data_IF_115263016391
#
_entry.id   IF_115263016391
#
_cell.length_a   1.000
_cell.length_b   1.000
_cell.length_c   1.000
_cell.angle_alpha   90.00
_cell.angle_beta   90.00
_cell.angle_gamma   90.00
#
_symmetry.space_group_name_H-M   'P 1'
#
loop_
_entity.id
_entity.type
_entity.pdbx_description
1 polymer ?
#
# COMPACT_ATOMS: atom_id res chain seq x y z
N UNK A 1 -31.91 10.30 -15.23
CA UNK A 1 -33.32 10.38 -14.70
C UNK A 1 -33.18 11.21 -13.18
N UNK A 2 -33.05 12.26 -13.22
CA UNK A 2 -33.39 12.57 -11.41
C UNK A 2 -34.64 12.66 -11.43
N UNK A 3 -34.94 11.70 -9.62
CA UNK A 3 -35.90 11.73 -9.52
C UNK A 3 -35.85 12.76 -8.11
N UNK A 4 -36.71 13.85 -7.66
CA UNK A 4 -36.81 14.49 -6.92
C UNK A 4 -38.02 14.05 -6.26
N UNK A 5 -37.76 13.97 -4.30
CA UNK A 5 -38.16 13.18 -3.65
C UNK A 5 -39.34 14.59 -2.92
N UNK A 6 -40.39 14.24 -2.68
CA UNK A 6 -41.24 15.66 -2.08
C UNK A 6 -41.64 15.88 -0.71
N UNK A 7 -42.02 16.31 0.29
CA UNK A 7 -42.07 17.15 1.74
C UNK A 7 -42.71 16.18 1.82
N UNK A 8 -42.46 16.02 3.62
CA UNK A 8 -43.49 15.55 4.54
C UNK A 8 -44.28 16.14 5.27
N UNK A 9 -46.00 15.94 5.42
CA UNK A 9 -46.92 16.67 6.20
C UNK A 9 -46.56 16.91 7.33
N UNK A 10 -46.90 18.34 7.72
CA UNK A 10 -46.43 18.74 9.45
C UNK A 10 -47.71 17.99 10.45
N UNK A 11 -47.89 17.72 11.14
CA UNK A 11 -48.95 17.25 12.09
C UNK A 11 -49.23 18.43 13.18
N UNK A 12 -50.40 19.54 13.34
CA UNK A 12 -50.48 20.18 14.46
C UNK A 12 -51.02 19.30 15.73
N UNK A 13 -50.79 19.82 16.87
CA UNK A 13 -51.16 19.78 18.22
C UNK A 13 -52.11 20.34 18.73
N UNK A 14 -53.24 20.25 19.16
CA UNK A 14 -54.36 20.96 19.89
C UNK A 14 -53.81 20.67 21.62
N UNK A 15 -54.09 21.95 22.25
CA UNK A 15 -53.72 21.58 23.56
C UNK A 15 -55.18 22.72 24.34
N UNK A 16 -55.48 22.06 25.23
CA UNK A 16 -56.84 22.43 25.50
C UNK A 16 -56.55 22.79 26.67
N UNK A 17 -56.64 24.31 26.82
CA UNK A 17 -56.67 24.69 28.17
C UNK A 17 -57.83 24.97 29.13
N UNK A 18 -57.77 24.37 30.68
CA UNK A 18 -58.71 24.50 31.29
C UNK A 18 -58.93 25.77 32.30
N UNK A 19 -59.89 25.97 32.88
CA UNK A 19 -60.36 27.15 33.27
C UNK A 19 -60.23 27.22 34.85
N UNK A 20 -58.82 27.96 35.52
CA UNK A 20 -58.76 28.90 36.68
C UNK A 20 -57.80 29.71 36.80
N UNK A 21 -58.00 31.20 36.69
CA UNK A 21 -58.77 31.36 38.06
C UNK A 21 -57.91 33.09 38.32
N UNK A 22 -58.40 33.97 38.30
CA UNK A 22 -58.35 35.18 38.32
C UNK A 22 -57.68 35.63 39.58
N UNK A 23 -56.27 35.30 40.03
CA UNK A 23 -56.06 36.03 41.11
C UNK A 23 -54.22 36.12 41.44
N UNK A 24 -53.64 36.59 40.70
CA UNK A 24 -52.42 37.00 41.00
C UNK A 24 -51.84 37.75 39.55
N UNK A 25 -52.09 38.88 39.89
CA UNK A 25 -51.92 40.13 38.52
C UNK A 25 -51.11 41.12 38.80
N UNK A 26 -50.27 41.39 40.44
CA UNK A 26 -50.44 42.12 41.60
C UNK A 26 -48.62 41.85 41.39
N UNK A 27 -48.39 40.91 42.03
CA UNK A 27 -46.42 40.79 42.51
C UNK A 27 -45.50 40.75 41.46
N UNK A 28 -46.43 40.44 39.78
CA UNK A 28 -45.52 40.27 38.82
C UNK A 28 -44.72 41.55 38.43
N UNK A 29 -45.10 42.28 38.53
CA UNK A 29 -44.53 44.01 38.24
C UNK A 29 -43.53 43.97 38.66
N UNK A 30 -42.98 43.71 40.47
CA UNK A 30 -41.97 44.01 40.94
C UNK A 30 -40.74 43.43 40.74
N UNK A 31 -41.17 42.05 40.46
CA UNK A 31 -39.98 41.22 39.88
C UNK A 31 -39.28 41.05 38.41
N UNK A 32 -40.30 41.31 37.47
CA UNK A 32 -40.15 41.94 35.71
C UNK A 32 -38.86 43.05 36.04
N UNK A 33 -39.02 44.32 36.71
CA UNK A 33 -38.13 45.78 37.17
C UNK A 33 -36.69 45.43 37.51
N UNK A 34 -36.55 44.13 38.07
CA UNK A 34 -35.20 44.25 38.69
C UNK A 34 -34.68 42.86 38.20
N UNK A 35 -35.27 42.44 36.87
CA UNK A 35 -34.50 41.49 36.09
C UNK A 35 -34.67 41.79 34.64
N UNK A 36 -35.09 43.77 34.47
CA UNK A 36 -34.35 44.32 33.32
C UNK A 36 -33.15 44.74 33.27
N UNK A 37 -32.48 44.94 34.49
CA UNK A 37 -31.22 45.44 34.33
C UNK A 37 -29.86 44.84 34.28
N UNK A 38 -30.25 43.39 33.57
CA UNK A 38 -29.15 42.56 33.88
C UNK A 38 -29.50 41.94 32.03
N UNK A 39 -30.25 42.71 31.23
CA UNK A 39 -29.80 42.14 29.83
C UNK A 39 -28.31 42.88 29.39
N UNK A 40 -27.27 41.74 29.53
CA UNK A 40 -26.72 42.48 28.34
C UNK A 40 -27.12 42.09 27.14
N UNK A 41 -26.64 42.87 26.04
CA UNK A 41 -27.16 42.65 24.63
C UNK A 41 -25.90 42.11 24.49
N UNK A 42 -26.44 40.51 24.57
CA UNK A 42 -25.53 39.84 23.59
C UNK A 42 -25.27 40.02 22.18
N UNK A 43 -24.55 40.83 22.01
CA UNK A 43 -24.00 40.98 20.40
C UNK A 43 -24.06 39.62 19.67
N UNK A 44 -25.06 39.89 18.63
CA UNK A 44 -24.92 38.34 17.42
C UNK A 44 -23.89 38.12 17.36
N UNK A 45 -22.56 38.97 17.19
CA UNK A 45 -20.78 38.86 17.11
C UNK A 45 -20.61 37.86 17.94
N UNK A 46 -21.07 37.59 19.43
CA UNK A 46 -20.41 36.91 20.50
C UNK A 46 -20.42 35.24 20.25
N UNK A 47 -21.10 34.77 19.35
CA UNK A 47 -21.26 33.19 19.07
C UNK A 47 -20.78 32.80 17.89
N UNK A 48 -20.13 33.63 16.73
CA UNK A 48 -18.92 32.66 16.17
C UNK A 48 -17.73 32.29 16.36
N UNK A 49 -17.71 31.72 17.52
CA UNK A 49 -16.22 31.05 17.78
C UNK A 49 -15.36 30.72 16.32
N UNK A 50 -14.13 32.01 16.63
CA UNK A 50 -13.39 31.88 15.29
C UNK A 50 -12.91 30.24 15.80
N UNK A 51 -13.45 29.61 14.66
CA UNK A 51 -13.40 28.34 13.78
C UNK A 51 -11.47 28.92 12.95
N UNK A 52 -10.02 28.83 13.97
CA UNK A 52 -9.15 29.21 12.96
C UNK A 52 -9.21 28.15 11.64
N UNK A 53 -9.12 29.12 10.76
CA UNK A 53 -9.22 28.23 9.42
C UNK A 53 -8.18 27.20 8.90
N UNK A 54 -8.93 26.23 8.83
CA UNK A 54 -8.66 24.64 8.95
C UNK A 54 -7.50 25.05 7.66
N UNK A 55 -7.23 25.39 6.90
CA UNK A 55 -6.46 25.72 5.50
C UNK A 55 -5.36 27.42 5.89
N UNK A 56 -3.81 27.36 6.00
CA UNK A 56 -3.71 28.09 5.85
C UNK A 56 -3.51 28.00 4.15
N UNK A 57 -3.24 29.95 3.86
CA UNK A 57 -2.86 29.97 2.70
C UNK A 57 -1.25 30.09 1.82
N UNK A 58 -0.58 30.05 2.68
CA UNK A 58 0.73 29.77 3.06
C UNK A 58 1.29 28.16 3.00
N UNK A 59 1.10 27.65 4.23
CA UNK A 59 1.31 26.10 4.15
C UNK A 59 0.22 25.24 3.71
N UNK A 60 1.58 24.08 3.59
CA UNK A 60 0.49 22.49 3.06
C UNK A 60 -0.50 22.47 3.75
N UNK A 61 -1.83 22.19 3.38
CA UNK A 61 -2.72 21.02 3.88
C UNK A 61 -2.57 19.84 5.11
N UNK A 62 -1.96 20.44 6.45
CA UNK A 62 -2.33 19.36 7.24
C UNK A 62 -3.44 18.12 7.37
N UNK A 63 -2.90 16.93 7.38
CA UNK A 63 -4.15 15.46 7.34
C UNK A 63 -4.79 15.18 5.98
N UNK A 64 -3.94 15.11 4.85
CA UNK A 64 -4.03 15.10 3.31
C UNK A 64 -4.97 13.63 3.22
N UNK A 65 -6.12 13.58 2.74
CA UNK A 65 -7.13 12.46 2.26
C UNK A 65 -6.26 11.55 1.62
N UNK A 66 -5.55 12.12 1.09
CA UNK A 66 -4.23 11.16 -0.28
C UNK A 66 -2.77 11.17 -0.10
N UNK A 67 -2.39 10.48 -0.23
CA UNK A 67 -0.64 10.16 0.17
C UNK A 67 -0.16 10.76 -1.45
N UNK A 68 0.80 11.94 -1.13
CA UNK A 68 1.87 12.14 -2.64
C UNK A 68 3.06 11.76 -1.80
N UNK A 69 3.83 11.18 -2.67
CA UNK A 69 5.00 10.59 -2.48
C UNK A 69 5.97 11.48 -2.27
N UNK A 70 6.88 11.24 -1.49
CA UNK A 70 7.92 12.00 -0.71
C UNK A 70 7.60 13.30 -0.04
N UNK A 71 6.37 13.49 0.65
CA UNK A 71 5.44 14.64 0.94
C UNK A 71 4.85 14.34 2.97
N UNK A 72 5.52 13.19 2.80
CA UNK A 72 5.04 12.87 4.81
C UNK A 72 6.35 11.76 4.69
N UNK A 73 7.05 12.60 6.24
CA UNK A 73 7.45 11.80 6.93
C UNK A 73 6.80 10.39 7.37
N UNK A 74 8.00 9.09 7.87
CA UNK A 74 7.12 7.81 8.13
C UNK A 74 7.73 8.07 9.82
N UNK A 75 6.64 7.86 10.66
CA UNK A 75 7.69 7.65 12.01
C UNK A 75 7.97 6.67 12.49
N UNK A 76 9.23 6.26 13.27
CA UNK A 76 9.88 5.32 13.97
C UNK A 76 8.90 4.08 14.13
N UNK A 77 7.81 4.23 14.23
CA UNK A 77 7.16 3.15 14.43
C UNK A 77 6.03 2.56 13.48
N UNK A 78 6.46 3.12 12.26
CA UNK A 78 5.29 3.37 10.71
C UNK A 78 5.71 2.33 10.00
N UNK A 79 4.60 1.75 9.09
CA UNK A 79 5.01 1.00 8.15
C UNK A 79 4.29 1.18 7.18
N UNK A 80 4.88 1.63 5.89
CA UNK A 80 3.85 2.31 4.81
C UNK A 80 4.05 0.99 3.79
N UNK A 81 3.09 0.59 3.17
CA UNK A 81 2.57 -0.08 1.95
C UNK A 81 2.14 0.24 0.68
N UNK A 82 2.94 0.82 -0.39
CA UNK A 82 2.46 0.98 -1.41
C UNK A 82 2.39 -0.15 -2.54
N UNK A 83 0.95 -0.43 -3.20
CA UNK A 83 0.76 -1.26 -4.13
C UNK A 83 1.69 -0.48 -5.80
N UNK A 84 2.57 -1.17 -5.94
CA UNK A 84 3.45 -0.22 -7.35
C UNK A 84 2.85 -1.24 -8.50
N UNK A 85 2.09 -2.12 -8.18
CA UNK A 85 1.30 -2.69 -9.26
C UNK A 85 0.27 -4.12 -9.01
N UNK A 86 -1.13 -4.12 -9.24
CA UNK A 86 -1.74 -5.36 -8.80
C UNK A 86 -2.71 -5.81 -10.31
N UNK A 87 -1.54 -5.77 -11.33
CA UNK A 87 -2.15 -6.36 -12.89
C UNK A 87 -2.40 -7.99 -12.74
N UNK A 88 -2.00 -8.04 -13.72
CA UNK A 88 -1.92 -9.81 -14.49
C UNK A 88 -0.11 -9.69 -15.60
N UNK A 89 -0.72 -10.73 -16.28
CA UNK A 89 0.51 -11.12 -17.07
C UNK A 89 -0.16 -9.88 -18.18
N UNK A 90 -0.93 -10.12 -18.06
CA UNK A 90 -1.54 -9.17 -19.66
C UNK A 90 -1.54 -7.42 -19.18
N UNK A 91 -0.66 -7.19 -19.77
CA UNK A 91 -0.20 -5.35 -19.94
C UNK A 91 -1.54 -4.67 -19.64
N UNK A 92 -2.08 -3.84 -18.58
CA UNK A 92 -2.92 -2.34 -18.98
C UNK A 92 -2.37 -1.17 -18.52
N UNK A 93 -2.74 -0.58 -19.03
CA UNK A 93 -2.07 0.90 -18.48
C UNK A 93 -2.70 1.32 -16.64
N UNK A 94 -3.72 0.98 -16.89
CA UNK A 94 -4.59 1.10 -15.02
C UNK A 94 -4.01 0.40 -14.59
N UNK A 95 -3.05 -0.90 -14.54
CA UNK A 95 -2.81 -1.55 -13.22
C UNK A 95 -1.27 -2.25 -14.06
N UNK A 96 -0.24 -1.98 -13.45
CA UNK A 96 1.33 -2.42 -13.92
C UNK A 96 0.85 -3.84 -13.41
N UNK A 97 1.86 -4.79 -13.36
CA UNK A 97 1.68 -6.23 -12.60
C UNK A 97 2.35 -6.40 -11.37
N UNK A 98 2.41 -7.71 -10.27
CA UNK A 98 2.49 -7.57 -9.22
C UNK A 98 3.97 -6.50 -9.13
N UNK A 99 3.61 -6.01 -7.94
CA UNK A 99 4.99 -5.60 -7.38
C UNK A 99 4.41 -4.29 -5.54
N UNK A 100 5.14 -4.53 -5.09
CA UNK A 100 5.03 -3.73 -3.79
C UNK A 100 5.76 -3.11 -2.66
N UNK A 101 5.91 -1.70 -2.40
CA UNK A 101 7.03 -1.51 -1.85
C UNK A 101 6.58 -1.23 -0.25
N UNK A 102 7.35 -2.00 0.59
CA UNK A 102 7.52 -1.44 1.56
C UNK A 102 8.57 -0.54 2.12
N UNK A 103 8.07 0.19 3.29
CA UNK A 103 8.58 1.05 3.47
C UNK A 103 8.54 1.48 5.20
N UNK A 104 9.54 1.12 5.88
CA UNK A 104 10.02 1.22 7.63
C UNK A 104 10.37 2.43 8.09
N UNK A 105 9.96 2.71 9.17
CA UNK A 105 10.32 4.05 10.00
C UNK A 105 11.95 3.56 10.90
N UNK A 106 12.64 2.72 10.64
CA UNK A 106 14.05 2.68 10.64
C UNK A 106 14.58 2.97 9.07
N UNK A 107 14.12 3.20 8.02
CA UNK A 107 14.54 3.80 6.97
C UNK A 107 14.82 3.04 5.97
N UNK A 108 14.33 1.09 6.27
CA UNK A 108 14.47 0.15 5.27
C UNK A 108 13.06 0.61 4.65
N UNK A 109 13.62 -0.33 3.20
CA UNK A 109 12.56 -0.59 1.90
C UNK A 109 13.05 -1.93 1.59
N UNK A 110 11.92 -2.25 1.12
CA UNK A 110 11.73 -3.76 0.23
C UNK A 110 10.48 -3.43 -1.09
N UNK A 111 11.25 -3.99 -1.69
CA UNK A 111 10.30 -4.45 -3.26
C UNK A 111 9.61 -6.13 -2.80
N UNK A 112 8.59 -5.74 -3.31
CA UNK A 112 8.16 -7.97 -2.98
C UNK A 112 7.42 -7.82 -4.47
N UNK A 113 8.16 -8.86 -5.32
CA UNK A 113 8.01 -8.54 -6.70
C UNK A 113 7.92 -7.27 -7.94
N UNK A 114 8.73 -7.53 -8.74
CA UNK A 114 9.16 -6.08 -9.74
C UNK A 114 8.29 -6.41 -11.02
N UNK A 115 6.73 -6.72 -11.11
CA UNK A 115 6.35 -7.21 -12.36
C UNK A 115 6.35 -5.84 -13.53
N UNK A 116 6.14 -6.36 -14.87
CA UNK A 116 6.16 -5.50 -15.80
C UNK A 116 4.94 -4.31 -15.86
N UNK A 117 5.29 -3.24 -15.61
CA UNK A 117 5.19 -1.52 -16.00
C UNK A 117 5.31 -0.79 -14.24
N UNK A 118 5.98 -2.06 -13.56
CA UNK A 118 6.20 -1.11 -11.86
C UNK A 118 6.96 -0.35 -11.76
N UNK A 119 7.79 -0.73 -12.85
CA UNK A 119 9.17 0.52 -12.60
C UNK A 119 9.06 1.71 -12.93
N UNK A 120 8.15 2.22 -13.11
CA UNK A 120 7.49 3.41 -13.77
C UNK A 120 6.25 3.72 -12.36
N UNK A 121 5.97 3.12 -11.57
CA UNK A 121 5.28 3.18 -10.28
C UNK A 121 5.81 3.59 -9.52
N UNK A 122 7.39 2.58 -9.29
CA UNK A 122 8.13 2.75 -8.04
C UNK A 122 9.13 4.01 -8.40
N UNK A 123 9.54 4.33 -9.79
CA UNK A 123 10.20 6.11 -9.81
C UNK A 123 9.43 6.78 -9.37
N UNK A 124 7.89 6.80 -9.70
CA UNK A 124 6.94 7.50 -9.13
C UNK A 124 6.77 8.35 -7.52
N UNK A 125 7.86 6.98 -7.06
CA UNK A 125 7.58 7.19 -5.35
C UNK A 125 8.82 8.17 -4.89
N UNK A 126 9.39 9.17 -5.70
CA UNK A 126 10.28 10.04 -6.04
C UNK A 126 11.71 9.41 -4.62
N UNK A 127 11.62 7.90 -4.51
CA UNK A 127 12.56 7.43 -3.41
C UNK A 127 14.01 7.17 -4.15
N UNK A 128 15.23 7.97 -3.94
CA UNK A 128 16.67 7.57 -4.33
C UNK A 128 16.97 5.78 -4.30
N UNK A 129 17.12 5.77 -5.91
CA UNK A 129 17.47 4.12 -6.11
C UNK A 129 18.68 3.47 -4.82
N UNK A 130 19.12 4.23 -4.35
CA UNK A 130 20.17 3.78 -3.31
C UNK A 130 19.28 3.29 -2.36
N UNK A 131 18.03 3.96 -1.81
CA UNK A 131 17.06 2.89 -1.06
C UNK A 131 16.21 2.01 -1.65
N UNK A 132 16.36 1.61 -2.59
CA UNK A 132 15.54 0.72 -3.22
C UNK A 132 16.72 -0.69 -3.81
N UNK A 133 17.14 -0.58 -3.32
CA UNK A 133 18.44 -1.64 -3.25
C UNK A 133 17.62 -3.28 -3.11
N UNK A 134 16.62 -3.48 -2.36
CA UNK A 134 16.38 -5.04 -1.70
C UNK A 134 15.12 -5.55 -2.69
N UNK A 135 15.09 -6.18 -3.19
CA UNK A 135 13.98 -6.94 -3.94
C UNK A 135 13.43 -8.41 -3.74
N UNK A 136 12.75 -8.83 -3.24
CA UNK A 136 12.35 -10.30 -2.74
C UNK A 136 11.18 -10.84 -4.00
N UNK A 137 11.70 -11.54 -4.28
CA UNK A 137 10.78 -12.12 -6.10
C UNK A 137 10.28 -13.76 -5.30
N UNK A 138 8.58 -13.72 -4.99
CA UNK A 138 8.07 -14.87 -4.93
C UNK A 138 8.06 -15.76 -5.66
N UNK A 139 8.38 -15.69 -7.12
CA UNK A 139 8.48 -16.35 -7.82
C UNK A 139 8.89 -16.02 -8.99
N UNK A 140 9.00 -17.12 -10.09
CA UNK A 140 9.87 -16.36 -11.47
C UNK A 140 8.72 -16.13 -12.74
N UNK A 141 7.29 -16.20 -12.60
CA UNK A 141 6.72 -15.76 -13.67
C UNK A 141 6.65 -14.29 -14.31
N UNK A 142 6.87 -14.02 -15.62
CA UNK A 142 6.89 -12.80 -16.16
C UNK A 142 6.47 -11.36 -15.79
N UNK A 143 4.96 -11.75 -15.27
CA UNK A 143 4.72 -10.43 -14.67
C UNK A 143 5.35 -10.34 -13.15
N UNK A 144 5.69 -11.06 -12.38
CA UNK A 144 6.63 -10.80 -10.97
C UNK A 144 7.73 -10.42 -11.20
N UNK A 145 8.71 -10.24 -12.25
CA UNK A 145 10.31 -9.90 -12.65
C UNK A 145 10.33 -9.24 -13.88
N UNK A 146 9.03 -8.74 -14.39
CA UNK A 146 9.31 -8.29 -15.77
C UNK A 146 9.72 -6.26 -16.20
N UNK A 147 10.00 -6.09 -14.90
CA UNK A 147 10.53 -5.01 -14.75
C UNK A 147 11.76 -4.83 -13.94
N UNK A 148 12.28 -6.18 -13.63
CA UNK A 148 13.64 -6.13 -12.83
C UNK A 148 14.62 -5.56 -13.64
N UNK A 149 15.62 -5.75 -15.08
CA UNK A 149 15.89 -4.94 -15.55
C UNK A 149 15.87 -3.33 -15.73
N UNK A 150 15.00 -2.96 -15.36
CA UNK A 150 14.31 -1.80 -15.10
C UNK A 150 14.61 -1.00 -14.45
N UNK A 151 14.49 -1.74 -12.81
CA UNK A 151 15.26 -1.59 -11.42
C UNK A 151 16.62 -1.16 -11.40
N UNK A 152 17.33 -2.52 -12.60
CA UNK A 152 18.24 -2.67 -12.31
C UNK A 152 19.61 -2.08 -13.06
N UNK A 153 19.08 -1.80 -14.62
CA UNK A 153 19.50 -0.36 -14.82
C UNK A 153 19.00 0.65 -15.13
N UNK A 154 17.64 0.82 -14.80
CA UNK A 154 17.52 2.63 -14.58
C UNK A 154 17.72 2.83 -13.18
N UNK A 155 18.13 2.09 -12.02
CA UNK A 155 18.59 2.77 -10.85
C UNK A 155 20.03 2.80 -11.05
N UNK A 156 21.04 2.55 -12.07
CA UNK A 156 22.19 2.84 -11.80
C UNK A 156 21.81 3.88 -12.74
N UNK A 157 21.31 4.38 -13.98
CA UNK A 157 21.04 5.69 -14.86
C UNK A 157 20.04 6.66 -13.28
N UNK A 158 19.68 6.30 -12.77
CA UNK A 158 19.30 6.97 -11.32
C UNK A 158 20.08 7.34 -10.26
N UNK A 159 21.41 6.91 -10.63
CA UNK A 159 22.37 7.08 -9.61
C UNK A 159 22.90 6.34 -8.26
N UNK A 160 22.15 4.94 -8.31
CA UNK A 160 22.29 4.46 -7.73
C UNK A 160 24.21 3.29 -7.54
N UNK A 161 24.69 3.88 -6.35
CA UNK A 161 25.95 3.25 -6.37
C UNK A 161 26.43 1.99 -5.67
N UNK A 162 25.70 1.23 -5.44
CA UNK A 162 26.15 -0.16 -4.63
C UNK A 162 25.14 -0.83 -5.33
N UNK A 163 25.96 -2.29 -5.56
CA UNK A 163 24.55 -3.65 -5.86
C UNK A 163 23.28 -3.99 -5.32
N UNK A 164 22.38 -4.11 -6.67
CA UNK A 164 20.58 -4.22 -6.41
C UNK A 164 20.89 -5.53 -5.66
N UNK A 165 20.37 -6.28 -4.51
CA UNK A 165 20.05 -7.02 -3.71
C UNK A 165 19.21 -7.97 -4.05
N UNK A 166 18.97 -9.17 -4.36
CA UNK A 166 17.57 -10.13 -5.16
C UNK A 166 17.67 -10.97 -3.93
N UNK A 167 16.40 -11.28 -3.40
CA UNK A 167 16.26 -12.67 -2.92
C UNK A 167 15.11 -13.03 -3.76
N UNK A 168 15.47 -14.59 -4.06
CA UNK A 168 14.12 -15.41 -4.59
C UNK A 168 14.99 -17.20 -4.13
N UNK A 169 13.23 -17.77 -4.28
CA UNK A 169 13.30 -19.01 -4.52
C UNK A 169 14.64 -20.22 -4.91
N UNK A 170 15.07 -21.35 -5.26
CA UNK A 170 15.54 -21.86 -5.96
C UNK A 170 14.23 -22.49 -6.83
N UNK A 171 14.58 -23.51 -7.75
CA UNK A 171 13.55 -24.61 -8.19
C UNK A 171 14.01 -25.71 -8.34
N UNK A 172 13.03 -27.12 -8.47
CA UNK A 172 12.82 -28.04 -8.82
C UNK A 172 14.70 -28.63 -9.52
N UNK A 173 15.18 -27.46 -10.26
CA UNK A 173 16.45 -27.53 -11.07
C UNK A 173 17.31 -26.07 -10.85
N UNK A 174 18.35 -25.90 -10.97
CA UNK A 174 18.86 -24.86 -11.22
C UNK A 174 18.74 -24.14 -12.20
N UNK A 175 18.06 -24.09 -13.25
CA UNK A 175 17.89 -23.54 -14.60
C UNK A 175 16.41 -22.71 -14.45
N UNK A 176 15.49 -23.53 -13.09
CA UNK A 176 14.42 -23.03 -12.45
C UNK A 176 14.28 -22.10 -11.42
N UNK A 177 15.73 -21.90 -11.14
CA UNK A 177 16.14 -21.02 -10.09
C UNK A 177 16.08 -19.36 -10.14
N UNK A 178 15.89 -18.54 -9.07
CA UNK A 178 16.22 -17.03 -8.86
C UNK A 178 17.92 -16.68 -9.67
N UNK A 179 19.09 -17.47 -9.08
CA UNK A 179 20.26 -17.25 -9.78
C UNK A 179 20.06 -17.56 -11.33
N UNK A 180 19.81 -18.14 -11.43
CA UNK A 180 20.01 -18.74 -12.82
C UNK A 180 19.13 -17.57 -14.25
N UNK A 181 18.31 -17.32 -13.62
CA UNK A 181 17.04 -16.03 -14.07
C UNK A 181 18.21 -15.02 -13.84
N UNK A 182 18.81 -14.90 -12.94
CA UNK A 182 19.74 -13.06 -12.63
C UNK A 182 21.03 -13.84 -14.07
N UNK A 183 21.10 -14.24 -13.72
CA UNK A 183 22.53 -15.03 -14.30
C UNK A 183 22.43 -14.61 -15.91
N UNK A 184 21.21 -15.29 -16.42
CA UNK A 184 20.61 -15.17 -18.52
C UNK A 184 20.43 -13.74 -18.20
N UNK A 185 19.73 -13.14 -17.78
CA UNK A 185 19.26 -11.64 -17.65
C UNK A 185 20.24 -10.97 -17.73
N UNK A 186 21.81 -10.81 -16.89
CA UNK A 186 22.39 -10.28 -17.10
C UNK A 186 23.38 -10.15 -18.77
N UNK A 187 23.03 -11.55 -19.11
CA UNK A 187 24.12 -11.93 -20.60
C UNK A 187 22.99 -11.22 -21.31
N UNK A 188 21.51 -11.51 -21.33
CA UNK A 188 21.02 -10.75 -22.25
C UNK A 188 20.79 -9.30 -22.42
N UNK A 189 21.35 -8.44 -21.75
CA UNK A 189 21.55 -7.20 -21.03
C UNK A 189 23.26 -6.90 -21.33
N UNK A 190 24.05 -7.81 -22.72
CA UNK A 190 25.56 -7.69 -22.42
C UNK A 190 25.85 -6.32 -23.02
N UNK A 191 25.15 -6.02 -24.07
CA UNK A 191 25.55 -4.92 -24.81
C UNK A 191 25.25 -3.45 -23.54
N UNK A 192 24.32 -3.32 -23.46
CA UNK A 192 23.91 -2.31 -22.76
C UNK A 192 25.02 -2.16 -21.36
N UNK A 193 24.95 -3.10 -20.74
CA UNK A 193 25.91 -3.29 -19.72
C UNK A 193 27.25 -2.51 -19.98
N UNK A 194 27.80 -3.07 -21.39
CA UNK A 194 29.11 -2.55 -22.02
C UNK A 194 29.27 -1.30 -22.61
N UNK A 195 27.93 -0.63 -22.74
CA UNK A 195 27.98 0.38 -23.14
C UNK A 195 28.04 1.51 -22.12
N UNK A 196 27.68 0.98 -21.21
CA UNK A 196 27.49 2.22 -20.13
C UNK A 196 29.03 2.11 -18.90
N UNK A 197 29.90 1.36 -19.25
CA UNK A 197 31.09 1.49 -18.79
C UNK A 197 32.01 2.37 -18.62
N UNK A 198 32.42 3.48 -18.04
CA UNK A 198 32.78 4.70 -17.95
C UNK A 198 31.55 6.24 -17.77
N UNK A 199 30.35 5.53 -18.50
CA UNK A 199 29.64 6.57 -18.15
C UNK A 199 28.57 6.81 -16.87
N UNK A 200 29.18 5.35 -15.84
CA UNK A 200 28.05 5.13 -14.92
C UNK A 200 28.66 4.54 -13.58
N UNK A 201 28.64 4.68 -12.20
CA UNK A 201 29.11 3.69 -11.04
C UNK A 201 28.68 2.54 -12.08
N UNK A 202 29.88 1.11 -12.02
CA UNK A 202 29.52 0.37 -12.11
C UNK A 202 29.19 -0.70 -11.14
N UNK A 203 29.62 -0.13 -9.91
CA UNK A 203 28.88 -1.21 -8.46
C UNK A 203 27.62 -1.48 -8.94
N UNK A 204 26.62 -0.07 -8.89
CA UNK A 204 25.39 -0.27 -9.44
C UNK A 204 24.69 -1.01 -10.56
N UNK A 205 25.81 -1.42 -11.24
CA UNK A 205 25.50 -2.39 -12.13
C UNK A 205 25.58 -4.00 -11.79
N UNK A 206 25.91 -4.55 -10.53
CA UNK A 206 26.27 -5.30 -9.24
C UNK A 206 24.94 -6.21 -9.07
N UNK A 207 24.64 -7.40 -9.26
CA UNK A 207 23.11 -7.57 -8.79
C UNK A 207 23.58 -8.95 -7.69
N UNK A 208 23.82 -8.77 -6.24
CA UNK A 208 23.70 -10.13 -5.56
C UNK A 208 22.76 -10.74 -5.17
N UNK A 209 22.66 -12.56 -5.83
CA UNK A 209 21.49 -12.78 -5.20
C UNK A 209 22.00 -14.08 -4.13
N UNK A 210 20.83 -14.06 -3.19
CA UNK A 210 20.43 -14.61 -2.17
C UNK A 210 19.31 -15.80 -2.45
N UNK A 211 19.78 -16.97 -2.69
CA UNK A 211 19.11 -17.98 -3.46
C UNK A 211 18.84 -19.00 -2.54
N UNK A 212 17.49 -19.36 -2.38
CA UNK A 212 17.07 -19.86 -0.63
C UNK A 212 16.07 -21.36 -1.46
N UNK A 213 16.14 -22.11 -0.47
CA UNK A 213 14.79 -23.55 -0.44
C UNK A 213 13.72 -22.83 -0.28
N UNK A 214 13.13 -23.23 -1.32
CA UNK A 214 11.57 -23.04 -1.60
C UNK A 214 11.15 -24.29 -1.01
N UNK A 215 11.69 -24.61 -0.61
CA UNK A 215 10.21 -25.92 0.67
C UNK A 215 10.58 -25.75 1.64
N UNK A 216 11.73 -24.37 2.08
CA UNK A 216 12.16 -24.35 3.89
C UNK A 216 10.33 -23.56 4.52
N UNK A 217 10.04 -23.84 5.62
CA UNK A 217 8.78 -23.76 5.97
C UNK A 217 8.97 -23.00 7.49
N UNK A 218 9.04 -21.06 7.01
CA UNK A 218 9.22 -20.64 8.08
C UNK A 218 10.00 -19.96 8.40
N UNK A 219 11.62 -20.10 7.30
CA UNK A 219 12.92 -20.21 7.21
C UNK A 219 13.33 -18.63 7.33
N UNK A 220 13.92 -17.88 7.99
CA UNK A 220 14.72 -16.47 8.33
C UNK A 220 15.39 -16.39 6.82
N UNK A 221 14.95 -15.67 5.78
CA UNK A 221 15.84 -15.20 4.65
C UNK A 221 16.54 -13.87 4.54
N UNK A 222 16.43 -12.95 5.47
CA UNK A 222 17.03 -11.85 5.99
C UNK A 222 16.81 -11.54 7.20
N UNK A 223 17.83 -11.27 7.98
CA UNK A 223 18.21 -10.34 9.40
C UNK A 223 18.59 -9.14 9.26
N UNK A 224 18.25 -8.31 8.92
CA UNK A 224 19.34 -6.97 9.52
C UNK A 224 18.14 -5.81 9.84
N UNK A 225 19.30 -5.09 10.72
CA UNK A 225 18.90 -3.45 11.48
C UNK A 225 17.14 -3.82 12.01
N UNK A 226 16.93 -4.41 12.21
CA UNK A 226 15.58 -5.14 13.26
C UNK A 226 14.51 -6.10 12.80
N UNK A 227 14.83 -6.08 11.39
CA UNK A 227 13.73 -6.59 10.15
C UNK A 227 14.23 -7.91 9.99
N UNK A 228 13.40 -8.79 10.41
CA UNK A 228 13.33 -10.25 9.95
C UNK A 228 12.12 -10.48 8.52
N UNK A 229 12.54 -11.01 7.77
CA UNK A 229 11.90 -11.62 6.68
C UNK A 229 12.22 -13.45 6.47
N UNK A 230 10.98 -14.05 6.88
CA UNK A 230 10.88 -15.41 6.68
C UNK A 230 10.44 -15.70 4.86
N UNK A 231 10.43 -16.71 4.84
CA UNK A 231 9.91 -17.92 3.57
C UNK A 231 8.97 -18.75 4.33
N UNK A 232 7.83 -19.12 3.20
CA UNK A 232 6.90 -20.15 3.27
C UNK A 232 6.28 -20.62 2.20
N UNK A 233 6.61 -22.15 1.62
CA UNK A 233 6.21 -22.44 0.67
C UNK A 233 4.88 -21.65 0.11
N UNK A 234 4.80 -21.76 -1.78
CA UNK A 234 3.28 -21.25 -2.10
C UNK A 234 3.35 -22.76 -3.32
N UNK A 235 1.95 -22.72 -3.13
CA UNK A 235 1.42 -23.74 -4.21
C UNK A 235 1.19 -22.85 -5.27
N UNK A 236 1.84 -22.75 -7.09
CA UNK A 236 1.76 -22.34 -7.81
C UNK A 236 2.65 -22.63 -9.18
N UNK A 237 1.46 -23.03 -10.09
CA UNK A 237 2.19 -23.70 -11.30
C UNK A 237 3.15 -24.23 -11.43
N UNK A 238 4.07 -24.43 -11.50
CA UNK A 238 5.64 -25.47 -10.95
C UNK A 238 6.34 -24.90 -9.40
N UNK A 239 6.70 -26.22 -9.00
CA UNK A 239 7.98 -26.26 -7.56
C UNK A 239 8.55 -25.16 -7.69
N UNK A 240 8.18 -23.82 -6.59
CA UNK A 240 9.35 -22.69 -6.45
C UNK A 240 8.77 -21.64 -6.08
N UNK A 241 7.74 -21.94 -5.91
CA UNK A 241 6.69 -20.84 -6.02
C UNK A 241 6.92 -20.23 -4.04
N UNK A 242 7.07 -19.29 -3.62
CA UNK A 242 7.08 -18.77 -2.26
C UNK A 242 6.26 -17.17 -1.55
N UNK A 243 5.81 -17.32 -0.26
CA UNK A 243 5.24 -16.48 -0.09
C UNK A 243 6.20 -15.82 0.90
N UNK A 244 6.04 -14.48 1.36
CA UNK A 244 6.92 -13.80 2.57
C UNK A 244 6.25 -13.18 3.51
N UNK A 245 6.89 -13.37 5.19
CA UNK A 245 6.74 -13.05 6.40
C UNK A 245 7.25 -11.95 6.94
N UNK A 246 7.22 -10.45 6.88
CA UNK A 246 8.07 -9.79 7.84
C UNK A 246 7.24 -9.26 8.69
N UNK A 247 8.45 -9.02 10.12
CA UNK A 247 8.19 -8.89 10.99
C UNK A 247 9.24 -7.70 11.20
N UNK A 248 8.60 -6.40 11.96
CA UNK A 248 9.75 -5.64 12.34
C UNK A 248 9.00 -4.29 13.35
N UNK A 249 9.33 -4.22 14.50
CA UNK A 249 8.96 -3.48 15.92
C UNK A 249 7.36 -4.11 16.32
N UNK A 250 7.77 -5.18 16.29
CA UNK A 250 6.42 -5.47 16.60
C UNK A 250 4.82 -5.50 15.39
N UNK A 251 5.23 -4.93 14.16
CA UNK A 251 4.25 -5.09 13.56
C UNK A 251 4.41 -6.32 12.38
N UNK A 252 3.66 -6.52 11.52
CA UNK A 252 4.02 -7.80 10.86
C UNK A 252 3.35 -7.68 9.38
N UNK A 253 4.00 -7.99 8.17
CA UNK A 253 3.41 -7.49 6.77
C UNK A 253 3.90 -9.42 6.20
N UNK A 254 2.28 -9.92 5.65
CA UNK A 254 2.10 -10.66 5.09
C UNK A 254 1.98 -10.54 3.58
N UNK A 255 2.84 -11.63 2.38
CA UNK A 255 2.81 -10.56 1.19
C UNK A 255 3.04 -12.34 0.73
N UNK A 256 1.46 -12.67 -0.16
CA UNK A 256 1.64 -14.60 -0.91
C UNK A 256 2.53 -14.64 -1.55
N UNK A 257 2.46 -13.26 -2.83
CA UNK A 257 2.85 -13.55 -4.17
C UNK A 257 1.68 -14.34 -4.77
N UNK A 258 2.02 -15.29 -5.79
CA UNK A 258 0.94 -16.01 -6.30
C UNK A 258 0.79 -17.74 -5.44
N UNK A 259 -0.61 -18.33 -5.18
CA UNK A 259 -0.57 -18.96 -4.60
C UNK A 259 -2.17 -19.60 -4.13
N UNK A 260 -2.39 -21.12 -4.80
CA UNK A 260 -3.67 -21.19 -4.36
C UNK A 260 -3.55 -21.52 -2.68
N UNK A 261 -4.71 -21.79 -2.39
CA UNK A 261 -4.90 -21.90 -0.50
C UNK A 261 -4.25 -22.97 0.42
N UNK A 262 -3.60 -22.59 0.96
CA UNK A 262 -2.96 -23.79 1.57
C UNK A 262 -2.61 -23.62 2.95
N UNK A 263 -2.02 -24.18 3.74
CA UNK A 263 -1.69 -24.37 4.98
C UNK A 263 -0.75 -23.44 5.84
N UNK A 264 0.41 -23.44 5.18
CA UNK A 264 1.32 -22.37 5.75
C UNK A 264 1.00 -20.98 5.61
N UNK A 265 0.05 -20.13 4.66
CA UNK A 265 0.07 -19.43 4.57
C UNK A 265 -1.24 -19.42 6.10
N UNK A 266 -2.31 -19.86 6.17
CA UNK A 266 -3.29 -19.91 7.33
C UNK A 266 -2.27 -19.80 8.70
N UNK A 267 -1.21 -20.17 8.81
CA UNK A 267 -0.40 -20.76 10.22
C UNK A 267 0.68 -19.28 10.37
N UNK A 268 1.10 -18.84 8.93
CA UNK A 268 2.91 -17.94 9.60
C UNK A 268 1.61 -16.70 9.16
N UNK A 269 0.96 -16.15 8.01
CA UNK A 269 0.48 -14.87 7.98
C UNK A 269 -0.73 -14.85 9.20
N UNK A 270 -1.05 -15.64 10.39
CA UNK A 270 -1.76 -15.24 11.42
C UNK A 270 -1.54 -14.26 11.82
N UNK A 271 -2.66 -13.29 12.41
CA UNK A 271 -2.25 -11.91 12.96
C UNK A 271 -1.24 -10.63 12.36
N UNK A 272 -1.27 -10.89 11.29
CA UNK A 272 -0.46 -9.69 10.56
C UNK A 272 -1.28 -8.82 10.38
N UNK A 273 -0.57 -7.84 10.90
CA UNK A 273 -1.52 -6.00 10.44
C UNK A 273 -1.80 -6.19 8.72
N UNK A 274 -0.95 -6.13 7.94
CA UNK A 274 -1.48 -6.48 6.47
C UNK A 274 -1.03 -7.43 5.93
N UNK A 275 -1.65 -8.23 5.53
CA UNK A 275 -1.75 -9.45 4.32
C UNK A 275 -2.41 -9.02 3.19
N UNK A 276 -1.94 -9.73 2.08
CA UNK A 276 -1.53 -9.44 0.88
C UNK A 276 -1.86 -10.99 0.12
N UNK A 277 -3.13 -11.09 -0.17
CA UNK A 277 -2.75 -12.22 -0.56
C UNK A 277 -3.66 -12.32 -2.15
N UNK A 278 -3.12 -13.53 -3.26
CA UNK A 278 -3.83 -13.57 -4.72
C UNK A 278 -4.80 -13.36 -4.33
N UNK A 279 -5.59 -13.15 -5.00
CA UNK A 279 -7.38 -13.39 -5.28
C UNK A 279 -7.83 -13.35 -6.88
N UNK A 280 -7.76 -14.25 -7.23
CA UNK A 280 -8.27 -15.02 -8.33
C UNK A 280 -9.11 -14.12 -9.16
N UNK A 281 -10.02 -13.95 -10.75
CA UNK A 281 -11.24 -13.49 -11.14
C UNK A 281 -12.06 -15.30 -11.01
N UNK A 282 -12.80 -14.94 -10.88
CA UNK A 282 -13.95 -15.80 -10.36
C UNK A 282 -13.97 -16.96 -12.18
N UNK A 283 -14.32 -17.99 -12.01
CA UNK A 283 -14.50 -18.97 -13.18
C UNK A 283 -15.65 -18.09 -14.35
N UNK A 284 -16.78 -17.59 -13.48
CA UNK A 284 -17.56 -16.96 -14.54
C UNK A 284 -17.01 -15.53 -14.94
N UNK A 285 -16.15 -14.97 -14.61
CA UNK A 285 -15.30 -13.82 -15.19
C UNK A 285 -14.27 -14.23 -16.35
N UNK A 286 -14.02 -15.47 -16.34
CA UNK A 286 -12.81 -15.77 -17.25
C UNK A 286 -13.93 -16.12 -18.69
N UNK A 287 -14.74 -17.11 -18.31
CA UNK A 287 -15.84 -16.85 -18.74
C UNK A 287 -16.62 -15.95 -19.64
N UNK A 288 -16.93 -14.94 -19.12
CA UNK A 288 -17.92 -13.92 -19.04
C UNK A 288 -17.32 -13.08 -20.30
N UNK A 289 -15.93 -12.39 -19.22
CA UNK A 289 -14.70 -11.16 -19.94
C UNK A 289 -13.83 -11.88 -20.95
N UNK A 290 -13.25 -12.77 -20.48
CA UNK A 290 -11.75 -13.70 -21.55
C UNK A 290 -12.37 -14.70 -22.28
N UNK A 291 -13.62 -14.95 -22.84
CA UNK A 291 -13.96 -15.93 -23.31
C UNK A 291 -13.03 -17.14 -23.39
N UNK A 292 -12.91 -17.95 -21.91
CA UNK A 292 -12.16 -19.08 -21.37
C UNK A 292 -13.36 -19.68 -21.69
N UNK A 293 -13.26 -20.87 -22.29
CA UNK A 293 -14.02 -22.19 -22.29
C UNK A 293 -14.08 -23.01 -20.78
N UNK A 294 -15.24 -23.11 -19.95
CA UNK A 294 -14.89 -24.15 -19.03
C UNK A 294 -14.64 -24.87 -19.24
N UNK A 295 -13.75 -25.61 -18.56
CA UNK A 295 -13.10 -26.87 -18.46
C UNK A 295 -14.41 -28.34 -17.76
N UNK A 296 -14.03 -28.97 -18.09
CA UNK A 296 -15.04 -30.24 -17.68
C UNK A 296 -14.73 -30.84 -16.74
#
# INVERSE_FOLDING_TARGET
MLQQQAPIPGGTMKVTVGKAGILALVLVGFLLGWVAERTEVLHPDAILAQQEPSASPTKALAGRDVYYPGSEDLAPDEMRVVACGTGMPNARPSQAAACWLLELGNGDKFIFDIGLGSAERIAAQKIPYDYLDKVFLGHLHADHIGDLDALWVGGVTGNRVKPLRVWGPNGTKPEYGTKYMVDRMKEMYTWDKASRMGNVDIRGLEIEVTEFDYTAVNAVIYQENGVTISTIPAIHALDGSVSFIVEWNGLKFAFSSDTYPNKWWMEYAAGADIAIHECFASPQILVDKQKFTPGT
#
